data_IF_645162830552
#
_entry.id   IF_645162830552
#
_cell.length_a   1.000
_cell.length_b   1.000
_cell.length_c   1.000
_cell.angle_alpha   90.00
_cell.angle_beta   90.00
_cell.angle_gamma   90.00
#
_symmetry.space_group_name_H-M   'P 1'
#
loop_
_entity.id
_entity.type
_entity.pdbx_description
1 polymer ?
#
# COMPACT_ATOMS: atom_id res chain seq x y z
N UNK A 1 -0.33 -1.95 -10.29
CA UNK A 1 -2.25 -2.65 -9.75
C UNK A 1 -2.76 -1.34 -9.43
N UNK A 2 -3.63 -1.27 -9.06
CA UNK A 2 -3.87 -0.24 -8.10
C UNK A 2 -3.95 -0.28 -6.79
N UNK A 3 -3.96 1.33 -5.78
CA UNK A 3 -3.76 1.31 -4.80
C UNK A 3 -4.16 0.40 -3.56
N UNK A 4 -5.32 0.36 -4.49
CA UNK A 4 -6.53 -0.70 -3.13
C UNK A 4 -5.91 -2.36 -3.13
N UNK A 5 -5.39 -2.52 -4.22
CA UNK A 5 -4.79 -3.98 -4.65
C UNK A 5 -3.29 -3.77 -3.90
N UNK A 6 -2.41 -2.44 -4.01
CA UNK A 6 -1.35 -2.80 -3.47
C UNK A 6 -1.39 -2.88 -1.76
N UNK A 7 -2.36 -2.32 -1.09
CA UNK A 7 -2.59 -2.31 0.13
C UNK A 7 -3.45 -3.72 0.74
N UNK A 8 -4.23 -4.61 -0.14
CA UNK A 8 -4.99 -6.17 -0.21
C UNK A 8 -3.29 -6.97 -0.10
N UNK A 9 -2.21 -6.80 -1.13
CA UNK A 9 -1.37 -7.36 -1.00
C UNK A 9 -0.53 -6.92 0.36
N UNK A 10 -0.11 -6.10 0.66
CA UNK A 10 0.62 -5.85 1.49
C UNK A 10 -0.39 -6.14 3.30
N UNK A 11 -1.86 -6.08 3.04
CA UNK A 11 -2.28 -6.94 4.22
C UNK A 11 -1.88 -8.59 4.36
N UNK A 12 -1.73 -8.84 3.11
CA UNK A 12 -1.38 -10.54 3.26
C UNK A 12 -0.35 -10.92 3.75
N UNK A 13 0.56 -9.83 2.70
CA UNK A 13 2.17 -10.07 3.44
C UNK A 13 2.59 -9.48 4.92
N UNK A 14 1.72 -8.66 5.55
CA UNK A 14 1.76 -8.09 6.98
C UNK A 14 1.43 -8.88 7.56
N UNK A 15 0.26 -9.57 7.63
CA UNK A 15 0.03 -10.60 8.50
C UNK A 15 0.57 -11.86 8.11
N UNK A 16 1.14 -12.77 7.59
CA UNK A 16 2.23 -14.13 7.01
C UNK A 16 3.36 -13.67 7.75
N UNK A 17 4.28 -12.39 7.34
CA UNK A 17 5.55 -11.71 8.52
C UNK A 17 5.12 -11.14 9.56
N UNK A 18 4.00 -10.73 9.94
CA UNK A 18 3.96 -10.86 11.41
C UNK A 18 3.56 -12.55 12.28
N UNK A 19 2.70 -13.21 11.73
CA UNK A 19 3.01 -14.89 11.80
C UNK A 19 4.48 -15.08 12.13
N UNK A 20 5.25 -15.22 11.04
CA UNK A 20 6.41 -15.72 10.64
C UNK A 20 7.68 -15.04 11.48
N UNK A 21 7.71 -14.16 11.24
CA UNK A 21 8.79 -13.45 11.63
C UNK A 21 8.75 -12.54 13.19
N UNK A 22 7.38 -12.56 13.56
CA UNK A 22 7.04 -12.15 14.70
C UNK A 22 7.79 -10.47 14.82
N UNK A 23 7.47 -9.77 13.60
CA UNK A 23 7.79 -8.78 13.62
C UNK A 23 6.22 -8.01 14.27
N UNK A 24 6.89 -6.52 14.88
CA UNK A 24 5.75 -5.68 15.86
C UNK A 24 5.31 -4.95 14.97
N UNK A 25 3.59 -5.74 15.03
CA UNK A 25 2.32 -5.00 14.54
C UNK A 25 2.59 -3.85 14.14
N UNK A 26 3.16 -2.77 14.45
CA UNK A 26 2.65 -1.66 14.24
C UNK A 26 3.56 -0.69 13.49
N UNK A 27 4.89 -1.22 13.74
CA UNK A 27 5.77 -0.87 12.21
C UNK A 27 5.52 -1.57 11.02
N UNK A 28 5.38 -2.60 11.23
CA UNK A 28 5.13 -3.50 10.14
C UNK A 28 4.08 -3.05 8.94
N UNK A 29 2.74 -3.23 9.46
CA UNK A 29 1.56 -2.85 9.32
C UNK A 29 1.66 -1.21 8.55
N UNK A 30 2.15 -0.52 9.45
CA UNK A 30 2.42 1.40 9.02
C UNK A 30 2.99 1.63 8.56
N UNK A 31 4.05 0.66 8.58
CA UNK A 31 5.55 0.96 7.09
C UNK A 31 4.90 0.32 5.87
N UNK A 32 4.29 -0.77 5.63
CA UNK A 32 3.65 -1.01 4.42
C UNK A 32 2.63 -0.44 3.97
N UNK A 33 2.03 -0.02 4.47
CA UNK A 33 0.68 1.11 3.79
C UNK A 33 1.29 2.30 3.78
N UNK A 34 2.53 2.93 4.32
CA UNK A 34 3.11 4.20 4.37
C UNK A 34 3.78 4.13 2.89
N UNK A 35 4.84 2.95 2.36
CA UNK A 35 5.74 2.87 1.48
C UNK A 35 4.10 3.44 0.09
N UNK A 36 2.72 2.85 0.31
CA UNK A 36 2.08 2.90 -1.09
C UNK A 36 1.86 4.89 -1.25
N UNK A 37 2.24 5.98 -0.03
CA UNK A 37 2.35 7.27 -0.15
C UNK A 37 3.40 7.58 -1.50
N UNK A 38 4.24 6.27 -2.45
CA UNK A 38 4.71 6.73 -3.45
C UNK A 38 4.05 7.16 -4.26
N UNK A 39 2.91 7.02 -4.77
CA UNK A 39 2.11 7.49 -5.68
C UNK A 39 1.43 8.43 -5.46
N UNK A 40 1.91 9.60 -4.26
CA UNK A 40 1.22 11.22 -4.35
C UNK A 40 2.26 11.41 -6.15
N UNK A 41 3.10 11.09 -6.41
CA UNK A 41 3.50 11.84 -7.62
C UNK A 41 3.02 11.40 -8.19
N UNK A 42 1.77 10.63 -8.67
CA UNK A 42 1.37 10.60 -10.05
C UNK A 42 0.12 11.84 -9.53
N UNK A 43 -0.33 12.61 -9.15
CA UNK A 43 -0.52 14.01 -8.67
C UNK A 43 0.22 15.17 -9.44
N UNK A 44 1.58 14.98 -9.00
CA UNK A 44 2.40 15.79 -9.42
C UNK A 44 2.62 15.23 -11.05
N UNK A 45 1.75 14.46 -11.53
CA UNK A 45 2.56 14.16 -13.20
C UNK A 45 1.38 13.87 -13.94
N UNK A 46 -0.04 14.58 -13.54
CA UNK A 46 -1.07 14.03 -14.13
C UNK A 46 -1.70 14.19 -15.87
N UNK A 47 -0.67 14.92 -16.84
CA UNK A 47 -0.46 15.09 -17.78
C UNK A 47 0.34 14.01 -18.30
N UNK A 48 0.90 12.90 -17.80
CA UNK A 48 1.80 12.14 -18.59
C UNK A 48 1.07 10.58 -18.41
N UNK A 49 0.04 10.27 -17.29
CA UNK A 49 -0.32 9.15 -16.96
C UNK A 49 -1.81 9.11 -18.19
N UNK A 50 -1.16 8.39 -19.13
CA UNK A 50 -2.08 8.24 -20.77
C UNK A 50 -2.37 6.54 -20.47
N UNK A 51 -2.82 5.68 -19.02
CA UNK A 51 -2.85 4.70 -19.02
C UNK A 51 -2.61 3.49 -19.86
N UNK A 52 -1.22 3.86 -20.54
CA UNK A 52 -0.56 2.99 -21.09
C UNK A 52 1.03 2.76 -21.05
N UNK A 53 1.34 3.68 -20.25
CA UNK A 53 2.55 4.25 -19.96
C UNK A 53 3.31 3.49 -18.75
N UNK A 54 4.12 2.96 -18.40
CA UNK A 54 5.14 2.64 -17.65
C UNK A 54 5.08 3.04 -16.16
N UNK A 55 4.22 3.34 -14.98
CA UNK A 55 4.81 4.01 -14.07
C UNK A 55 6.32 4.35 -13.18
N UNK A 56 6.85 2.91 -14.18
CA UNK A 56 7.97 3.17 -13.30
C UNK A 56 9.15 3.70 -14.10
N UNK A 57 8.74 4.22 -14.97
CA UNK A 57 9.65 5.16 -15.99
C UNK A 57 9.06 6.60 -15.90
N UNK A 58 7.86 6.74 -15.63
CA UNK A 58 7.30 8.63 -15.74
C UNK A 58 7.40 8.93 -14.30
N UNK A 59 6.63 8.74 -13.02
CA UNK A 59 6.83 8.89 -11.71
C UNK A 59 8.04 9.34 -11.47
N UNK A 60 8.50 10.42 -10.74
CA UNK A 60 9.82 10.33 -10.07
C UNK A 60 9.93 9.79 -9.25
N UNK A 61 9.12 9.53 -7.82
CA UNK A 61 9.73 8.65 -6.81
C UNK A 61 9.55 6.97 -7.69
N UNK A 62 9.04 6.71 -8.12
CA UNK A 62 8.93 5.42 -8.44
C UNK A 62 10.01 5.08 -9.43
N UNK A 63 10.97 6.25 -10.28
CA UNK A 63 12.25 5.93 -11.25
C UNK A 63 13.21 5.63 -10.13
N UNK A 64 13.21 6.67 -8.59
CA UNK A 64 14.06 6.87 -7.36
C UNK A 64 13.44 5.43 -6.75
N UNK A 65 12.61 4.65 -6.80
CA UNK A 65 12.35 3.53 -6.07
C UNK A 65 13.44 2.62 -5.31
N UNK A 66 14.04 1.79 -5.91
CA UNK A 66 15.39 1.17 -6.03
C UNK A 66 16.39 2.32 -5.29
N UNK A 67 16.53 3.09 -5.04
CA UNK A 67 17.33 3.69 -4.15
C UNK A 67 16.71 3.98 -3.06
N UNK A 68 15.52 4.26 -2.67
CA UNK A 68 15.01 4.78 -1.61
C UNK A 68 14.69 3.34 -1.47
N UNK A 69 14.41 2.31 -1.54
CA UNK A 69 14.41 1.15 -0.83
C UNK A 69 15.45 0.82 -0.20
N UNK A 70 16.50 1.14 -1.02
CA UNK A 70 18.58 0.63 -0.23
C UNK A 70 18.42 1.88 0.69
N UNK A 71 18.31 2.76 0.65
CA UNK A 71 18.20 3.64 1.83
C UNK A 71 17.77 2.64 2.85
N UNK A 72 16.42 2.61 2.98
CA UNK A 72 15.81 2.25 3.94
C UNK A 72 16.38 0.69 4.40
N UNK A 73 16.87 -0.43 3.83
CA UNK A 73 17.61 -1.40 4.12
C UNK A 73 18.53 -0.83 4.67
N UNK A 74 19.99 0.15 4.15
CA UNK A 74 20.88 0.27 4.65
C UNK A 74 20.51 0.69 6.35
N UNK A 75 19.59 1.65 6.35
CA UNK A 75 19.04 2.03 7.55
C UNK A 75 18.93 0.63 8.69
N UNK A 76 18.14 -0.10 8.15
CA UNK A 76 17.80 -1.43 9.04
C UNK A 76 19.37 -1.92 9.64
N UNK A 77 20.33 -2.01 8.33
CA UNK A 77 21.23 -2.74 8.74
C UNK A 77 22.18 -1.55 9.98
N UNK A 78 22.37 -0.45 9.53
CA UNK A 78 22.95 0.47 10.23
C UNK A 78 22.26 0.11 12.12
N UNK A 79 20.92 0.61 12.07
CA UNK A 79 20.60 0.66 13.48
C UNK A 79 19.85 -0.54 13.76
N UNK A 80 20.60 -1.76 13.49
CA UNK A 80 19.97 -2.97 13.68
C UNK A 80 19.79 -3.08 15.64
N UNK A 81 19.87 -2.69 16.22
CA UNK A 81 19.77 -2.77 17.70
C UNK A 81 18.29 -1.78 17.83
N UNK A 82 18.28 -0.89 17.39
CA UNK A 82 17.35 0.06 17.60
C UNK A 82 15.85 -0.80 16.95
N UNK A 83 14.40 -0.34 17.82
CA UNK A 83 13.25 -0.12 17.45
C UNK A 83 12.99 0.26 16.15
N UNK A 84 13.81 1.29 15.96
CA UNK A 84 13.42 2.07 14.19
C UNK A 84 13.75 1.41 13.39
N UNK A 85 14.45 0.08 13.17
CA UNK A 85 14.61 -0.86 12.15
C UNK A 85 13.52 -1.63 11.63
N UNK A 86 12.48 -2.05 12.78
CA UNK A 86 11.53 -2.37 12.60
C UNK A 86 10.69 -1.53 10.96
N UNK A 87 10.34 -0.44 11.43
CA UNK A 87 9.87 0.77 10.34
C UNK A 87 10.53 0.64 9.20
N UNK A 88 11.50 1.07 9.39
CA UNK A 88 12.82 1.07 7.83
C UNK A 88 12.34 -0.34 6.81
N UNK A 89 12.21 -1.64 7.83
CA UNK A 89 12.23 -3.14 7.00
C UNK A 89 10.98 -3.22 6.44
N UNK A 90 9.51 -2.47 7.12
CA UNK A 90 8.26 -2.57 7.05
C UNK A 90 8.17 -1.56 5.63
N UNK A 91 8.92 -0.30 5.51
CA UNK A 91 8.78 0.70 4.46
C UNK A 91 9.24 0.27 3.17
N UNK A 92 10.33 -0.60 3.69
CA UNK A 92 11.60 -1.13 2.18
C UNK A 92 10.32 -2.51 1.63
N UNK A 93 9.94 -3.14 2.36
CA UNK A 93 9.20 -4.27 2.24
C UNK A 93 8.02 -3.78 1.25
N UNK A 94 7.47 -3.21 1.57
CA UNK A 94 5.70 -2.44 1.23
C UNK A 94 6.33 -1.36 -0.14
N UNK A 95 7.59 -0.51 -0.19
CA UNK A 95 7.78 -0.72 -1.22
C UNK A 95 8.36 -1.58 -2.21
N UNK A 96 8.51 -2.63 -1.92
CA UNK A 96 9.23 -3.63 -3.19
C UNK A 96 7.90 -4.12 -3.34
N UNK A 97 6.86 -4.66 -2.78
CA UNK A 97 5.71 -5.21 -2.74
C UNK A 97 4.72 -4.22 -3.52
N UNK A 98 4.58 -2.82 -3.83
CA UNK A 98 4.37 -1.72 -4.29
C UNK A 98 4.43 -1.74 -5.81
N UNK A 99 6.36 -1.61 -5.85
CA UNK A 99 7.17 -1.83 -7.60
C UNK A 99 6.88 -2.85 -7.90
N UNK A 100 6.59 -3.94 -7.05
CA UNK A 100 6.21 -5.51 -7.93
C UNK A 100 4.87 -5.33 -8.58
N UNK A 101 3.64 -5.10 -7.76
CA UNK A 101 2.62 -4.97 -8.08
C UNK A 101 2.76 -3.87 -9.30
N UNK A 102 3.03 -2.91 -9.55
CA UNK A 102 3.17 -2.46 -10.79
C UNK A 102 3.93 -2.81 -12.25
N UNK A 103 5.11 -3.45 -11.72
CA UNK A 103 5.65 -4.77 -12.49
C UNK A 103 4.89 -5.38 -13.28
N UNK A 104 3.96 -6.19 -12.20
CA UNK A 104 2.81 -7.22 -13.04
C UNK A 104 1.75 -6.62 -13.50
N UNK A 105 1.17 -5.25 -13.52
CA UNK A 105 0.72 -4.41 -14.13
C UNK A 105 1.33 -3.97 -15.74
N UNK A 106 2.13 -3.76 -15.57
CA UNK A 106 3.11 -3.60 -16.61
C UNK A 106 3.42 -4.54 -17.78
N UNK A 107 3.23 -5.96 -17.15
CA UNK A 107 3.19 -7.19 -17.73
C UNK A 107 2.37 -7.80 -18.22
N UNK A 108 1.25 -7.14 -17.97
CA UNK A 108 0.07 -7.47 -18.13
C UNK A 108 -0.76 -6.31 -19.48
N UNK A 109 0.46 -5.59 -19.75
CA UNK A 109 -0.14 -4.31 -20.29
C UNK A 109 -1.30 -2.92 -20.04
N UNK A 110 -0.88 -3.01 -18.66
CA UNK A 110 -2.33 -2.35 -18.33
C UNK A 110 -4.03 -2.72 -18.69
N UNK A 111 -4.20 -4.13 -18.88
CA UNK A 111 -5.37 -4.53 -19.37
C UNK A 111 -6.18 -4.65 -18.45
N UNK A 112 -7.09 -3.97 -18.37
CA UNK A 112 -7.95 -3.05 -17.03
C UNK A 112 -8.95 -4.43 -17.04
N UNK A 113 -9.19 -5.11 -17.76
CA UNK A 113 -9.98 -6.74 -17.88
C UNK A 113 -8.93 -7.90 -16.82
N UNK A 114 -8.25 -8.05 -17.41
CA UNK A 114 -7.01 -8.66 -16.47
C UNK A 114 -7.17 -8.12 -15.01
N UNK A 115 -6.62 -7.21 -14.60
CA UNK A 115 -6.28 -6.35 -13.75
C UNK A 115 -7.66 -6.16 -12.90
N UNK A 116 -9.27 -5.89 -13.26
CA UNK A 116 -9.83 -5.78 -12.76
C UNK A 116 -10.42 -7.15 -11.97
N UNK A 117 -10.14 -7.87 -13.41
CA UNK A 117 -10.19 -9.57 -12.75
C UNK A 117 -9.51 -10.07 -11.62
N UNK A 118 -8.05 -9.43 -11.73
CA UNK A 118 -7.21 -9.85 -10.21
C UNK A 118 -7.74 -9.24 -9.10
N UNK A 119 -7.89 -8.44 -9.36
CA UNK A 119 -8.72 -7.17 -7.60
C UNK A 119 -9.49 -7.86 -7.72
N UNK A 120 -10.52 -8.15 -7.88
CA UNK A 120 -11.51 -8.92 -7.57
C UNK A 120 -11.51 -10.44 -7.29
N UNK A 121 -10.69 -11.10 -7.73
CA UNK A 121 -10.06 -12.73 -6.81
C UNK A 121 -9.51 -12.13 -5.53
N UNK A 122 -8.59 -10.89 -5.67
CA UNK A 122 -7.99 -10.77 -4.57
C UNK A 122 -8.83 -10.40 -3.18
N UNK A 123 -9.74 -9.69 -3.55
CA UNK A 123 -10.52 -9.15 -2.73
C UNK A 123 -11.47 -10.02 -2.13
N UNK A 124 -12.05 -11.27 -3.14
CA UNK A 124 -13.05 -12.50 -2.67
C UNK A 124 -12.48 -13.35 -1.99
N UNK A 125 -10.77 -13.64 -2.53
CA UNK A 125 -10.36 -14.57 -1.45
C UNK A 125 -9.41 -14.34 -0.16
N UNK A 126 -9.22 -12.86 -0.16
CA UNK A 126 -9.05 -12.49 1.29
C UNK A 126 -9.32 -12.83 2.26
N UNK A 127 -10.34 -12.47 2.99
CA UNK A 127 -10.95 -13.27 3.89
C UNK A 127 -10.57 -15.17 3.81
N UNK A 128 -10.23 -15.97 3.15
CA UNK A 128 -9.66 -17.11 2.97
C UNK A 128 -8.24 -17.46 2.97
N UNK A 129 -7.26 -16.48 2.30
CA UNK A 129 -6.00 -16.15 2.54
C UNK A 129 -5.59 -15.86 4.08
N UNK A 130 -6.67 -14.56 4.99
CA UNK A 130 -6.05 -14.38 6.14
C UNK A 130 -6.28 -15.18 7.17
N UNK A 131 -7.42 -15.90 6.73
CA UNK A 131 -7.65 -17.36 7.74
C UNK A 131 -6.56 -18.07 7.79
N UNK A 132 -5.94 -18.86 6.59
CA UNK A 132 -4.44 -19.49 6.52
C UNK A 132 -3.47 -19.22 7.56
N UNK A 133 -3.54 -18.06 8.21
CA UNK A 133 -2.29 -17.08 8.84
C UNK A 133 -3.05 -16.61 10.82
N UNK A 134 -2.29 -17.18 11.57
CA UNK A 134 -2.90 -17.09 12.95
C UNK A 134 -2.57 -15.33 13.02
N UNK A 135 -3.13 -14.36 12.26
CA UNK A 135 -3.22 -13.06 12.67
C UNK A 135 -3.40 -12.66 14.31
N UNK A 136 -2.07 -11.82 14.83
CA UNK A 136 -2.86 -11.00 15.76
C UNK A 136 -3.51 -10.01 15.86
N UNK A 137 -3.52 -9.65 14.65
CA UNK A 137 -5.03 -8.47 14.26
C UNK A 137 -6.40 -9.68 13.57
N UNK A 138 -7.45 -9.03 14.07
CA UNK A 138 -8.95 -9.42 14.19
C UNK A 138 -8.93 -9.43 12.27
N UNK A 139 -9.65 -10.37 11.70
CA UNK A 139 -9.37 -10.36 10.04
C UNK A 139 -10.51 -9.39 9.90
N UNK A 140 -11.83 -9.18 10.57
CA UNK A 140 -12.65 -8.48 10.34
C UNK A 140 -12.13 -6.74 10.45
N UNK A 141 -10.81 -6.70 10.51
CA UNK A 141 -10.30 -5.18 10.82
C UNK A 141 -9.53 -4.91 10.16
N UNK A 142 -9.01 -5.91 9.26
CA UNK A 142 -8.07 -5.84 8.24
C UNK A 142 -9.10 -5.95 7.05
N UNK A 143 -9.99 -6.75 7.29
CA UNK A 143 -10.54 -6.66 5.79
C UNK A 143 -11.88 -4.98 5.95
N UNK A 144 -12.22 -4.29 6.88
CA UNK A 144 -12.41 -3.26 6.99
C UNK A 144 -11.05 -2.05 6.40
N UNK A 145 -10.09 -2.41 7.00
CA UNK A 145 -9.47 -1.21 6.25
C UNK A 145 -9.16 -1.39 4.88
N UNK A 146 -9.17 -2.71 4.15
CA UNK A 146 -9.21 -2.82 3.03
C UNK A 146 -10.24 -2.17 1.55
N UNK A 147 -11.61 -3.06 2.24
CA UNK A 147 -12.61 -2.47 2.36
C UNK A 147 -12.59 -0.72 2.18
N UNK A 148 -12.19 -0.15 2.86
CA UNK A 148 -12.01 1.22 3.17
C UNK A 148 -11.42 2.44 1.69
N UNK A 149 -9.56 1.05 1.96
CA UNK A 149 -9.07 1.41 0.63
C UNK A 149 -9.87 1.98 -0.57
N UNK A 150 -10.76 0.31 -1.37
CA UNK A 150 -11.16 0.04 -1.93
C UNK A 150 -11.96 1.01 -2.74
N UNK A 151 -12.88 1.58 -1.49
CA UNK A 151 -13.91 2.31 -2.05
C UNK A 151 -13.17 3.94 -1.92
N UNK A 152 -12.47 4.11 -1.52
CA UNK A 152 -11.45 5.27 -1.89
C UNK A 152 -10.99 5.40 -3.35
N UNK A 153 -10.26 4.40 -3.41
CA UNK A 153 -9.69 3.97 -5.23
C UNK A 153 -10.51 3.97 -6.41
N UNK A 154 -11.95 3.34 -6.00
CA UNK A 154 -13.11 3.67 -6.85
C UNK A 154 -13.71 4.69 -6.78
N UNK A 155 -13.58 5.81 -6.07
CA UNK A 155 -13.94 7.02 -5.80
C UNK A 155 -12.83 8.16 -6.76
N UNK A 156 -11.79 8.08 -6.47
CA UNK A 156 -10.61 8.22 -7.56
C UNK A 156 -10.81 8.20 -8.69
N UNK A 157 -10.78 6.60 -9.18
CA UNK A 157 -10.91 6.05 -10.38
C UNK A 157 -12.19 6.76 -11.30
N UNK A 158 -13.09 6.86 -10.58
CA UNK A 158 -14.35 7.67 -11.03
C UNK A 158 -14.11 8.95 -10.94
N UNK A 159 -13.59 9.99 -10.27
CA UNK A 159 -13.06 11.29 -10.78
C UNK A 159 -12.52 11.66 -11.53
N UNK A 160 -11.16 10.32 -12.02
CA UNK A 160 -10.80 10.97 -12.95
C UNK A 160 -11.15 10.40 -14.22
N UNK A 161 -11.82 9.50 -14.45
CA UNK A 161 -12.70 9.44 -15.23
C UNK A 161 -13.75 10.40 -16.29
N UNK A 162 -14.16 10.77 -15.32
CA UNK A 162 -15.23 12.13 -15.63
C UNK A 162 -14.25 13.21 -15.49
N UNK A 163 -13.29 13.71 -15.23
CA UNK A 163 -13.26 15.29 -15.02
C UNK A 163 -11.57 15.51 -15.42
N UNK A 164 -11.13 14.10 -16.46
CA UNK A 164 -10.18 14.49 -17.32
C UNK A 164 -10.54 15.43 -18.17
N UNK A 165 -11.24 15.98 -18.67
CA UNK A 165 -11.93 16.96 -19.58
C UNK A 165 -11.23 18.29 -19.21
N UNK A 166 -10.58 18.46 -17.79
CA UNK A 166 -10.09 19.60 -17.54
C UNK A 166 -9.04 19.64 -16.23
N UNK A 167 -7.65 18.88 -16.90
CA UNK A 167 -6.61 18.54 -16.79
C UNK A 167 -6.25 19.32 -15.09
N UNK A 168 -6.38 20.78 -15.19
CA UNK A 168 -5.92 21.71 -14.31
C UNK A 168 -6.98 21.78 -13.06
N UNK A 169 -8.11 21.68 -13.21
CA UNK A 169 -9.69 21.38 -12.41
C UNK A 169 -8.93 20.09 -11.59
N UNK A 170 -8.42 19.15 -12.15
CA UNK A 170 -8.26 17.64 -11.74
C UNK A 170 -6.82 17.65 -10.69
N UNK A 171 -6.19 18.95 -10.61
CA UNK A 171 -4.79 18.74 -9.83
C UNK A 171 -5.49 18.82 -8.72
N UNK A 172 -6.05 19.52 -7.88
CA UNK A 172 -6.69 19.80 -6.47
C UNK A 172 -7.41 18.55 -6.71
N UNK A 173 -8.45 18.04 -7.08
CA UNK A 173 -8.91 16.61 -6.80
C UNK A 173 -8.55 15.37 -6.33
N UNK A 174 -7.31 15.79 -7.39
CA UNK A 174 -6.35 14.49 -7.11
C UNK A 174 -5.62 14.54 -5.52
N UNK A 175 -4.90 15.56 -4.88
CA UNK A 175 -4.80 15.69 -3.76
C UNK A 175 -5.83 15.08 -2.48
N UNK A 176 -7.10 15.05 -3.10
CA UNK A 176 -8.44 15.07 -1.78
C UNK A 176 -7.98 13.40 -1.86
N UNK A 177 -8.00 12.27 -2.82
CA UNK A 177 -8.08 11.23 -1.69
C UNK A 177 -6.65 10.84 -1.36
N UNK A 178 -5.75 10.89 -1.42
CA UNK A 178 -4.21 10.51 -0.75
C UNK A 178 -4.59 11.05 0.37
N UNK A 179 -4.71 12.51 0.80
CA UNK A 179 -5.14 13.32 1.92
C UNK A 179 -6.06 12.22 2.90
N UNK A 180 -7.84 12.18 2.20
CA UNK A 180 -8.09 11.00 3.15
C UNK A 180 -7.63 9.73 3.51
N UNK A 181 -7.30 9.06 2.47
CA UNK A 181 -6.55 7.97 2.75
C UNK A 181 -5.33 8.24 3.78
N UNK A 182 -4.52 9.12 3.76
CA UNK A 182 -3.37 9.49 4.83
C UNK A 182 -4.35 9.92 6.32
N UNK A 183 -5.38 10.55 6.28
CA UNK A 183 -6.25 10.53 7.79
C UNK A 183 -6.61 9.49 8.04
N UNK A 184 -7.56 7.99 7.17
CA UNK A 184 -7.58 6.90 7.53
C UNK A 184 -6.75 6.15 7.76
N UNK A 185 -5.79 6.42 7.55
CA UNK A 185 -4.24 5.23 7.51
C UNK A 185 -3.54 5.82 9.22
N UNK A 186 -3.92 6.90 9.75
CA UNK A 186 -3.17 7.32 10.68
C UNK A 186 -4.56 7.35 12.21
N UNK A 187 -5.71 7.26 11.57
CA UNK A 187 -6.73 6.70 12.64
C UNK A 187 -6.43 4.89 12.55
N UNK A 188 -6.34 4.39 11.76
CA UNK A 188 -6.41 2.80 12.00
C UNK A 188 -4.79 2.76 12.17
N UNK A 189 -3.96 3.70 12.26
CA UNK A 189 -2.58 3.03 13.45
C UNK A 189 -2.72 3.77 14.54
N UNK A 190 -3.24 4.48 15.22
CA UNK A 190 -4.00 5.06 16.60
C UNK A 190 -4.85 3.79 16.88
N UNK A 191 -5.92 3.80 16.33
CA UNK A 191 -7.19 2.88 17.15
C UNK A 191 -7.42 1.84 17.07
N UNK A 192 -6.42 1.07 16.09
CA UNK A 192 -6.87 -0.37 15.66
C UNK A 192 -5.53 -1.52 15.47
N UNK A 193 -4.19 -0.52 15.57
CA UNK A 193 -3.30 -1.37 15.77
C UNK A 193 -2.47 -1.09 17.28
N UNK A 194 -2.35 0.32 17.46
CA UNK A 194 -2.24 0.17 19.13
C UNK A 194 -2.40 -0.49 19.89
N UNK A 195 -3.52 -0.67 20.43
CA UNK A 195 -3.78 -2.06 21.50
C UNK A 195 -3.16 -3.30 21.37
N UNK A 196 -2.64 -3.67 20.29
CA UNK A 196 -1.94 -4.37 20.11
C UNK A 196 -0.52 -4.66 20.19
N UNK A 197 0.12 -3.35 20.70
CA UNK A 197 1.55 -3.24 20.85
C UNK A 197 1.58 -4.06 22.29
N UNK A 198 1.07 -4.38 23.56
CA UNK A 198 1.09 -4.74 24.57
C UNK A 198 1.79 -6.09 24.51
N UNK A 199 2.92 -5.97 24.78
CA UNK A 199 4.45 -7.54 24.63
C UNK A 199 3.30 -8.75 24.70
N UNK A 200 3.68 -9.44 23.58
CA UNK A 200 3.26 -11.12 23.99
C UNK A 200 3.78 -11.76 24.62
N UNK A 201 4.86 -11.29 25.31
CA UNK A 201 5.85 -11.80 26.41
C UNK A 201 5.91 -11.97 27.87
N UNK A 202 4.01 -11.96 28.44
CA UNK A 202 3.69 -12.29 29.20
C UNK A 202 3.32 -13.81 29.62
N UNK A 203 4.13 -14.90 29.24
CA UNK A 203 4.02 -16.05 29.65
C UNK A 203 5.36 -16.79 30.40
#
# INVERSE_FOLDING_TARGET
MWLADHVTIDTIFGTWIAEKWKMPIRPLFVGLYASNAIDIDHAFDLGQDTGFVNSLTIHTFHIYGGFILASFILYALIFNFSKTRYWAIAIALGLAIHLWCDAIAFWVHYNIIILGGMSILLVLFLPLILKCFSSPIPIKNLWFLVGVYWIADTAQRTIFYFDFKNAYKTIISAWIVPIILLGLFIIFANFYIKPWEKPQHSK
#
